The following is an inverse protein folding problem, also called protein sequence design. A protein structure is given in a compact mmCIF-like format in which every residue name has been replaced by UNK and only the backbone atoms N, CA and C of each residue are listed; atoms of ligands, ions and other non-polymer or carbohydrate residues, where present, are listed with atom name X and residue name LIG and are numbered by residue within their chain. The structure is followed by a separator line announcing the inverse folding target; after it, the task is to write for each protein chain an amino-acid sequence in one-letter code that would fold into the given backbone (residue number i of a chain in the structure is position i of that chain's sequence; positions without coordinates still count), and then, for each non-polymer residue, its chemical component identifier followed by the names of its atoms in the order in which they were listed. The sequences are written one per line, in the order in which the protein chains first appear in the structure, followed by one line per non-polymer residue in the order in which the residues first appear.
data_IF_686302918466
#
_entry.id   IF_686302918466
#
_cell.length_a   1.000
_cell.length_b   1.000
_cell.length_c   1.000
_cell.angle_alpha   90.00
_cell.angle_beta   90.00
_cell.angle_gamma   90.00
#
_symmetry.space_group_name_H-M   'P 1'
#
loop_
_entity.id
_entity.type
_entity.pdbx_description
1 polymer ?
#
# COMPACT_ATOMS: atom_id res chain seq x y z
N UNK A 1 23.19 -10.07 46.17
CA UNK A 1 23.72 -11.33 45.32
C UNK A 1 23.62 -10.31 44.64
N UNK A 2 25.10 -9.27 43.77
CA UNK A 2 25.18 -8.70 42.67
C UNK A 2 25.47 -9.99 41.29
N UNK A 3 23.91 -10.16 40.59
CA UNK A 3 24.06 -10.92 39.51
C UNK A 3 25.25 -10.60 38.84
N UNK A 4 26.08 -11.91 38.57
CA UNK A 4 27.29 -11.37 37.73
C UNK A 4 26.82 -11.15 36.05
N UNK A 5 27.44 -10.64 35.60
CA UNK A 5 27.28 -10.03 33.99
C UNK A 5 27.43 -11.18 33.26
N UNK A 6 26.31 -11.97 32.46
CA UNK A 6 26.46 -12.70 31.68
C UNK A 6 27.28 -12.44 30.30
N UNK A 7 28.52 -12.85 30.28
CA UNK A 7 29.36 -13.04 29.43
C UNK A 7 29.03 -12.77 27.48
N UNK A 8 28.23 -11.50 27.49
CA UNK A 8 28.00 -10.98 25.64
C UNK A 8 29.15 -11.49 25.23
N UNK A 9 29.21 -12.30 24.05
CA UNK A 9 29.96 -13.24 23.29
C UNK A 9 30.06 -11.83 22.05
N UNK A 10 31.16 -11.17 22.20
CA UNK A 10 31.83 -9.89 21.49
C UNK A 10 32.52 -10.32 19.99
N UNK A 11 32.07 -11.40 20.33
CA UNK A 11 32.93 -11.99 18.71
C UNK A 11 31.47 -12.54 17.47
N UNK A 12 31.94 -11.90 16.13
CA UNK A 12 31.16 -12.42 15.10
C UNK A 12 30.50 -13.45 15.10
N UNK A 13 29.38 -13.80 15.32
CA UNK A 13 28.69 -15.49 15.01
C UNK A 13 29.18 -16.15 13.87
N UNK A 14 30.63 -16.11 13.67
CA UNK A 14 30.99 -16.61 12.21
C UNK A 14 30.63 -18.08 11.90
N UNK A 15 30.62 -18.89 12.59
CA UNK A 15 30.05 -20.48 12.82
C UNK A 15 29.00 -20.44 12.54
N UNK A 16 28.13 -19.84 13.23
CA UNK A 16 26.22 -19.63 13.08
C UNK A 16 26.28 -18.59 11.24
N UNK A 17 27.16 -17.95 10.86
CA UNK A 17 27.08 -17.52 9.59
C UNK A 17 27.09 -18.47 8.63
N UNK A 18 28.32 -19.15 8.89
CA UNK A 18 28.72 -20.05 7.70
C UNK A 18 27.74 -21.31 7.61
N UNK A 19 27.38 -21.69 8.51
CA UNK A 19 26.28 -22.50 8.50
C UNK A 19 25.06 -22.27 7.86
N UNK A 20 24.21 -21.49 8.32
CA UNK A 20 23.42 -20.49 7.30
C UNK A 20 23.46 -20.12 6.09
N UNK A 21 24.63 -19.57 5.69
CA UNK A 21 25.27 -19.07 4.61
C UNK A 21 24.89 -20.93 3.64
N UNK A 22 25.73 -21.77 4.12
CA UNK A 22 25.91 -23.46 3.47
C UNK A 22 24.68 -23.86 2.93
N UNK A 23 23.51 -23.67 4.33
CA UNK A 23 21.98 -23.88 3.97
C UNK A 23 21.01 -23.02 2.76
N UNK A 24 21.62 -22.10 1.95
CA UNK A 24 21.43 -21.62 1.15
C UNK A 24 20.66 -19.74 1.68
N UNK A 25 20.76 -19.62 2.73
CA UNK A 25 20.60 -18.32 3.52
C UNK A 25 21.17 -16.96 2.84
N UNK A 26 20.29 -16.39 2.33
CA UNK A 26 21.37 -14.83 2.13
C UNK A 26 20.79 -13.72 3.29
N UNK A 27 22.69 -13.27 3.45
CA UNK A 27 22.93 -12.78 4.99
C UNK A 27 23.41 -11.65 4.47
N UNK A 28 23.10 -10.55 5.59
CA UNK A 28 23.51 -8.94 5.47
C UNK A 28 24.57 -8.92 6.48
N UNK A 29 24.92 -7.63 6.51
CA UNK A 29 26.10 -7.11 7.55
C UNK A 29 25.19 -6.08 7.90
N UNK A 30 25.23 -6.40 9.47
CA UNK A 30 24.29 -4.91 9.66
C UNK A 30 25.04 -4.58 11.12
N UNK A 31 24.85 -3.04 11.78
CA UNK A 31 25.67 -2.42 12.19
C UNK A 31 25.77 -0.54 11.52
N UNK A 32 25.14 -0.79 10.54
CA UNK A 32 24.46 1.03 10.14
C UNK A 32 23.41 1.48 11.33
N UNK A 33 23.41 2.95 10.83
CA UNK A 33 22.37 3.82 12.02
C UNK A 33 22.52 3.57 12.84
N UNK A 34 21.59 4.70 13.93
CA UNK A 34 21.90 4.95 15.49
C UNK A 34 21.74 3.04 16.02
N UNK A 35 21.05 2.41 15.67
CA UNK A 35 20.33 1.14 16.51
C UNK A 35 21.06 -0.03 16.14
N UNK A 36 22.15 0.15 15.27
CA UNK A 36 22.82 -1.15 14.86
C UNK A 36 21.68 -1.89 13.42
N UNK A 37 21.08 -1.74 13.62
CA UNK A 37 20.20 -2.75 12.99
C UNK A 37 20.08 -2.40 11.50
N UNK A 38 20.71 -1.20 10.82
CA UNK A 38 20.83 -0.79 9.77
C UNK A 38 21.78 -1.65 8.79
N UNK A 39 21.57 -2.07 7.36
CA UNK A 39 22.93 -2.90 6.25
C UNK A 39 24.21 -1.55 6.56
N UNK A 40 24.96 -2.34 6.75
CA UNK A 40 26.17 -1.90 5.84
C UNK A 40 26.70 -1.63 4.95
N UNK A 41 25.87 -2.46 3.80
CA UNK A 41 25.84 -2.53 2.58
C UNK A 41 24.63 -2.62 1.93
N UNK A 42 24.28 -1.38 0.46
CA UNK A 42 22.85 -1.24 -0.38
C UNK A 42 22.27 -2.85 -0.86
N UNK A 43 21.99 -3.69 -0.66
CA UNK A 43 21.44 -4.76 -1.09
C UNK A 43 19.71 -5.18 -2.15
N UNK A 44 19.25 -3.87 -2.33
CA UNK A 44 18.44 -4.26 -2.93
C UNK A 44 18.45 -4.53 -4.54
N UNK A 45 17.50 -5.45 -4.91
CA UNK A 45 17.94 -6.39 -6.00
C UNK A 45 19.16 -6.73 -6.86
N UNK A 46 19.79 -6.91 -5.38
CA UNK A 46 21.12 -8.05 -5.51
C UNK A 46 20.94 -9.51 -5.22
N UNK A 47 21.27 -10.29 -5.84
CA UNK A 47 21.58 -11.80 -5.52
C UNK A 47 22.22 -11.48 -4.17
N UNK A 48 22.25 -13.19 -3.61
CA UNK A 48 22.94 -13.19 -2.27
C UNK A 48 24.16 -13.41 -2.72
N UNK A 49 24.86 -12.42 -1.41
CA UNK A 49 26.05 -12.38 -0.91
C UNK A 49 27.20 -13.44 -0.41
N UNK A 50 28.67 -13.21 -1.26
CA UNK A 50 29.76 -14.09 -0.37
C UNK A 50 29.75 -13.95 0.71
N UNK A 51 30.09 -14.79 1.55
CA UNK A 51 30.13 -14.80 3.19
C UNK A 51 31.31 -13.72 3.45
N UNK A 52 32.73 -13.45 2.81
CA UNK A 52 33.38 -12.76 2.91
C UNK A 52 33.37 -11.46 2.52
N UNK A 53 31.77 -11.49 1.53
CA UNK A 53 31.37 -9.83 1.66
C UNK A 53 30.45 -9.29 2.97
N UNK A 54 30.27 -10.44 3.35
CA UNK A 54 29.34 -10.13 4.80
C UNK A 54 30.59 -9.88 5.63
N UNK A 55 31.34 -11.11 6.12
CA UNK A 55 32.05 -10.55 6.95
C UNK A 55 33.08 -9.24 7.10
N UNK A 56 33.47 -8.90 6.26
CA UNK A 56 34.71 -7.96 6.27
C UNK A 56 34.33 -6.70 6.02
N UNK A 57 33.32 -6.31 6.00
CA UNK A 57 32.56 -5.19 6.72
C UNK A 57 31.82 -4.76 8.26
N UNK A 58 31.90 -6.22 8.81
CA UNK A 58 31.17 -6.54 9.78
C UNK A 58 32.68 -6.02 10.79
N UNK A 59 33.50 -7.13 10.48
CA UNK A 59 35.38 -6.96 11.35
C UNK A 59 35.29 -5.24 10.90
N UNK A 60 35.62 -4.58 9.89
CA UNK A 60 35.83 -3.33 9.78
C UNK A 60 35.07 -2.55 11.05
N UNK A 61 33.93 -2.18 10.91
CA UNK A 61 33.13 -1.51 11.79
C UNK A 61 32.85 -2.43 13.38
N UNK A 62 33.22 -3.09 13.41
CA UNK A 62 33.24 -4.15 14.81
C UNK A 62 32.12 -4.82 15.20
N UNK A 63 31.01 -4.88 13.95
CA UNK A 63 29.62 -5.02 14.50
C UNK A 63 30.09 -6.62 14.54
N UNK A 64 28.73 -6.81 15.26
CA UNK A 64 28.46 -8.48 15.76
C UNK A 64 27.58 -9.06 15.40
N UNK A 65 26.25 -8.27 14.02
CA UNK A 65 24.75 -8.25 14.24
C UNK A 65 25.00 -8.43 12.90
N UNK A 66 23.97 -9.53 12.44
CA UNK A 66 23.95 -9.70 10.56
C UNK A 66 22.21 -10.11 10.80
N UNK A 67 22.01 -9.88 9.22
CA UNK A 67 20.46 -10.06 9.19
C UNK A 67 20.39 -10.87 8.17
N UNK A 68 19.45 -11.79 8.51
CA UNK A 68 18.88 -13.06 7.15
C UNK A 68 17.61 -12.17 6.32
N UNK A 69 17.92 -12.32 4.68
CA UNK A 69 16.79 -12.01 4.07
C UNK A 69 16.09 -12.74 3.62
N UNK A 70 14.73 -12.09 3.39
CA UNK A 70 13.69 -13.10 3.87
C UNK A 70 13.37 -13.22 2.22
N UNK A 71 13.60 -13.78 1.53
CA UNK A 71 13.28 -14.13 0.02
C UNK A 71 13.12 -15.66 -0.10
N UNK A 72 11.89 -15.67 -0.30
CA UNK A 72 11.06 -17.04 0.25
C UNK A 72 10.71 -17.33 1.46
N UNK A 73 11.06 -16.74 2.18
CA UNK A 73 10.51 -16.66 3.46
C UNK A 73 9.77 -15.82 4.27
N UNK A 74 9.59 -16.06 5.33
CA UNK A 74 8.30 -15.36 6.30
C UNK A 74 8.61 -15.03 7.93
N UNK A 75 8.22 -13.91 8.38
CA UNK A 75 8.69 -13.88 9.96
C UNK A 75 7.58 -13.53 10.12
N UNK A 76 7.26 -14.31 11.97
CA UNK A 76 6.31 -13.92 12.68
C UNK A 76 7.22 -12.96 13.84
N UNK A 77 7.74 -11.60 13.77
CA UNK A 77 8.12 -10.93 14.89
C UNK A 77 6.83 -10.72 15.75
N UNK A 78 7.03 -11.49 16.50
CA UNK A 78 6.50 -11.16 18.11
C UNK A 78 7.01 -9.87 18.81
N UNK A 79 6.44 -8.47 19.42
CA UNK A 79 7.10 -7.64 19.94
C UNK A 79 7.70 -7.78 21.34
N UNK A 80 7.08 -8.78 21.62
CA UNK A 80 7.04 -9.14 23.18
C UNK A 80 6.96 -11.08 23.29
N UNK A 81 8.02 -11.13 23.91
CA UNK A 81 8.38 -12.41 24.76
C UNK A 81 7.09 -13.47 25.55
N UNK A 82 6.01 -13.44 25.14
CA UNK A 82 4.30 -13.59 25.55
C UNK A 82 4.82 -15.35 24.92
N UNK A 83 4.24 -16.00 25.98
CA UNK A 83 4.02 -17.49 25.39
C UNK A 83 2.47 -17.58 24.80
N UNK A 84 1.34 -16.89 25.63
CA UNK A 84 0.09 -16.87 25.17
C UNK A 84 -0.11 -16.36 23.70
N UNK A 85 0.88 -15.37 23.34
CA UNK A 85 0.77 -14.26 22.14
C UNK A 85 1.38 -15.61 21.34
N UNK A 86 2.59 -16.43 21.44
CA UNK A 86 3.57 -17.29 20.51
C UNK A 86 2.29 -18.48 19.98
N UNK A 87 1.63 -18.95 21.49
CA UNK A 87 0.83 -20.49 20.90
C UNK A 87 -0.40 -19.74 20.17
N UNK A 88 -0.92 -18.42 20.44
CA UNK A 88 -2.09 -17.62 19.70
C UNK A 88 -1.40 -17.46 18.06
N UNK A 89 -0.20 -17.47 17.69
CA UNK A 89 0.29 -17.06 16.32
C UNK A 89 0.77 -18.44 15.87
N UNK A 90 1.12 -19.30 16.46
CA UNK A 90 1.34 -20.86 16.06
C UNK A 90 -0.39 -21.44 15.38
N UNK A 91 -1.07 -21.45 16.54
CA UNK A 91 -2.55 -21.94 15.73
C UNK A 91 -2.96 -20.87 14.17
N UNK A 92 -2.72 -19.92 14.95
CA UNK A 92 -3.26 -19.00 13.50
C UNK A 92 -2.47 -19.32 12.24
N UNK A 93 -1.34 -19.38 12.38
CA UNK A 93 0.14 -19.95 11.18
C UNK A 93 -0.02 -21.14 11.14
N UNK A 94 -0.10 -21.97 11.80
CA UNK A 94 0.41 -23.46 12.48
C UNK A 94 1.65 -23.50 13.00
N UNK A 95 2.59 -24.47 13.51
CA UNK A 95 3.42 -24.34 14.32
C UNK A 95 4.72 -23.91 13.87
N UNK A 96 5.72 -23.56 14.24
CA UNK A 96 7.15 -23.34 13.54
C UNK A 96 8.11 -24.12 14.88
N UNK A 97 8.51 -24.24 13.82
CA UNK A 97 9.78 -24.96 14.47
C UNK A 97 11.08 -24.32 14.85
N UNK A 98 10.97 -23.39 14.32
CA UNK A 98 12.44 -22.34 14.30
C UNK A 98 11.81 -21.03 15.26
N UNK A 99 12.53 -21.12 16.34
CA UNK A 99 12.50 -20.01 16.64
C UNK A 99 13.45 -19.09 17.59
N UNK A 100 13.74 -17.45 17.44
CA UNK A 100 14.80 -17.01 17.56
C UNK A 100 13.97 -15.48 18.58
N UNK A 101 14.68 -15.97 20.03
CA UNK A 101 14.42 -15.23 20.48
C UNK A 101 15.25 -13.57 20.30
N UNK A 102 14.15 -12.49 20.36
CA UNK A 102 14.95 -11.19 20.40
C UNK A 102 15.07 -10.20 21.60
N UNK A 103 16.15 -9.12 21.78
CA UNK A 103 15.81 -8.27 22.90
C UNK A 103 14.66 -7.95 23.99
N UNK A 104 13.65 -8.40 23.05
CA UNK A 104 11.96 -7.55 23.39
C UNK A 104 11.09 -9.42 23.35
N UNK A 105 11.30 -9.94 22.20
CA UNK A 105 10.26 -10.60 21.91
C UNK A 105 10.41 -12.12 20.94
N UNK A 106 10.15 -12.61 20.03
CA UNK A 106 10.56 -13.79 19.73
C UNK A 106 10.36 -13.35 17.95
N UNK A 107 10.84 -14.18 16.77
CA UNK A 107 10.75 -14.71 15.28
C UNK A 107 10.29 -16.05 15.30
N UNK A 108 9.58 -16.00 15.11
CA UNK A 108 8.83 -17.40 14.17
C UNK A 108 9.17 -17.62 12.90
N UNK A 109 9.85 -18.38 12.05
CA UNK A 109 10.68 -18.84 10.79
C UNK A 109 9.40 -19.01 10.13
N UNK A 110 9.33 -19.25 9.38
CA UNK A 110 8.37 -19.96 8.12
C UNK A 110 8.65 -19.77 6.57
N UNK A 111 8.44 -20.57 5.95
CA UNK A 111 8.69 -20.85 4.34
C UNK A 111 7.13 -19.42 3.73
N UNK A 112 7.41 -18.38 3.17
CA UNK A 112 6.60 -17.74 2.27
C UNK A 112 5.87 -18.53 1.49
N UNK A 113 4.33 -18.37 1.90
CA UNK A 113 3.70 -18.68 0.77
C UNK A 113 3.56 -17.89 -0.47
N UNK A 114 4.03 -17.96 -1.85
CA UNK A 114 3.36 -17.29 -3.21
C UNK A 114 1.90 -16.97 -3.20
N UNK A 115 0.91 -17.14 -2.47
CA UNK A 115 -0.29 -17.03 -2.78
C UNK A 115 -1.19 -16.38 -1.42
N UNK A 116 -1.89 -15.34 -1.06
CA UNK A 116 -2.59 -14.99 -0.28
C UNK A 116 -2.78 -13.75 -0.12
N UNK A 117 -3.58 -12.91 0.86
CA UNK A 117 -3.01 -11.52 1.57
C UNK A 117 -2.82 -11.91 2.67
N UNK A 118 -1.34 -11.63 3.11
CA UNK A 118 -1.24 -11.39 4.87
C UNK A 118 -2.12 -10.42 5.77
N UNK A 119 -2.20 -10.72 6.78
CA UNK A 119 -3.16 -9.98 7.53
C UNK A 119 -1.98 -8.42 7.97
N UNK A 120 -2.29 -7.74 8.35
CA UNK A 120 -2.05 -6.21 9.01
C UNK A 120 -2.04 -7.04 10.87
N UNK A 121 -1.80 -7.75 11.18
CA UNK A 121 -1.73 -7.86 12.85
C UNK A 121 -1.63 -6.64 14.05
N UNK A 122 -0.96 -5.77 13.09
CA UNK A 122 -1.19 -4.38 14.29
C UNK A 122 -2.27 -3.87 14.02
N UNK A 123 -3.03 -3.98 13.54
CA UNK A 123 -4.82 -3.10 12.77
C UNK A 123 -5.29 -3.97 13.85
N UNK A 124 -5.02 -5.61 14.13
CA UNK A 124 -5.64 -6.11 14.78
C UNK A 124 -5.41 -5.85 16.39
N UNK A 125 -4.77 -4.99 16.84
CA UNK A 125 -4.14 -4.86 18.22
C UNK A 125 -3.16 -5.58 18.60
N UNK A 126 -2.53 -6.78 17.90
CA UNK A 126 -1.28 -7.44 18.44
C UNK A 126 0.13 -6.78 18.02
N UNK A 127 0.65 -6.77 19.08
CA UNK A 127 2.37 -6.93 19.09
C UNK A 127 3.05 -7.12 18.48
N UNK A 128 2.72 -7.46 17.14
CA UNK A 128 2.95 -8.54 15.84
C UNK A 128 3.23 -8.21 15.04
N UNK A 129 4.32 -8.41 13.83
CA UNK A 129 4.57 -7.85 12.55
C UNK A 129 4.80 -9.45 11.62
N UNK A 130 4.13 -9.60 10.35
CA UNK A 130 4.89 -10.64 9.33
C UNK A 130 5.60 -9.62 8.25
N UNK A 131 7.03 -10.01 8.45
CA UNK A 131 7.96 -9.31 7.76
C UNK A 131 8.26 -10.94 6.70
N UNK A 132 8.58 -10.33 5.30
CA UNK A 132 8.74 -10.97 4.25
C UNK A 132 9.13 -10.27 3.34
N UNK A 133 9.52 -10.94 2.29
CA UNK A 133 9.91 -10.65 0.91
C UNK A 133 11.71 -10.64 0.59
N UNK A 134 11.76 -10.35 -0.64
CA UNK A 134 13.31 -10.15 -1.26
C UNK A 134 14.37 -8.93 -0.86
N UNK A 135 13.54 -7.96 -0.17
CA UNK A 135 14.05 -6.66 0.33
C UNK A 135 13.85 -6.41 1.72
N UNK A 136 13.46 -7.85 2.46
CA UNK A 136 13.26 -7.72 3.68
C UNK A 136 14.12 -8.33 4.21
N UNK A 137 14.31 -8.12 5.83
CA UNK A 137 15.09 -8.65 6.22
C UNK A 137 15.00 -8.84 8.37
N UNK A 138 15.43 -9.72 8.79
CA UNK A 138 15.40 -9.91 9.99
C UNK A 138 17.06 -10.17 11.14
N UNK A 139 17.12 -10.11 12.24
CA UNK A 139 18.54 -10.20 12.78
C UNK A 139 18.60 -11.20 12.99
N UNK A 140 19.85 -12.16 13.01
CA UNK A 140 19.66 -13.36 12.80
C UNK A 140 20.31 -13.86 14.32
N UNK A 141 20.45 -15.56 14.62
CA UNK A 141 20.63 -16.35 15.23
C UNK A 141 22.06 -15.38 16.06
N UNK A 142 22.39 -15.21 17.32
CA UNK A 142 24.24 -15.10 17.51
C UNK A 142 24.22 -13.47 17.20
N UNK A 143 23.39 -12.82 16.62
CA UNK A 143 23.72 -11.30 16.92
C UNK A 143 23.57 -11.15 17.71
N UNK A 144 24.61 -9.88 18.00
CA UNK A 144 24.19 -8.97 19.09
C UNK A 144 24.26 -7.52 18.95
N UNK A 145 23.67 -6.37 19.67
CA UNK A 145 23.73 -5.24 19.06
C UNK A 145 24.18 -4.06 19.44
N UNK A 146 24.60 -3.28 18.86
CA UNK A 146 25.17 -1.96 19.82
C UNK A 146 24.64 -1.15 21.27
N UNK A 147 23.70 -2.04 21.21
CA UNK A 147 22.75 -1.51 22.37
C UNK A 147 23.09 -2.62 23.24
N UNK A 148 23.43 -3.33 23.29
CA UNK A 148 23.75 -5.37 23.92
C UNK A 148 22.40 -5.65 23.62
N UNK A 149 21.06 -5.41 22.92
CA UNK A 149 20.54 -6.90 22.56
C UNK A 149 20.75 -7.85 21.39
N UNK A 150 20.17 -8.98 22.81
CA UNK A 150 20.94 -10.10 21.73
C UNK A 150 20.21 -11.23 21.18
N UNK A 151 20.50 -11.86 20.22
CA UNK A 151 19.49 -12.82 19.19
C UNK A 151 20.03 -14.15 19.86
N UNK A 152 19.17 -15.03 20.08
CA UNK A 152 19.44 -16.63 20.91
C UNK A 152 18.73 -17.45 20.19
N UNK A 153 18.91 -18.44 19.38
CA UNK A 153 17.80 -19.35 19.13
C UNK A 153 17.53 -20.08 20.74
N UNK A 154 16.03 -20.16 20.28
CA UNK A 154 15.12 -20.28 21.66
C UNK A 154 14.54 -22.07 20.82
N UNK A 155 14.21 -22.28 19.54
CA UNK A 155 13.84 -23.72 19.29
C UNK A 155 14.25 -23.95 17.83
N UNK A 156 14.97 -25.28 17.48
CA UNK A 156 14.92 -25.93 16.25
C UNK A 156 16.09 -24.89 15.78
N UNK A 157 16.53 -25.34 14.89
CA UNK A 157 17.48 -25.01 13.70
C UNK A 157 17.04 -24.63 12.52
N UNK A 158 17.65 -23.02 12.08
CA UNK A 158 16.82 -22.69 11.28
C UNK A 158 17.82 -23.80 9.76
N UNK A 159 19.47 -24.24 9.91
CA UNK A 159 19.46 -24.62 8.87
C UNK A 159 19.45 -25.83 8.47
N UNK A 160 18.83 -26.80 9.71
CA UNK A 160 18.40 -27.82 9.43
C UNK A 160 17.21 -28.24 9.54
N UNK A 161 16.23 -27.42 10.19
CA UNK A 161 14.89 -27.68 10.37
C UNK A 161 14.26 -27.20 8.89
N UNK A 162 13.00 -28.45 8.64
CA UNK A 162 12.53 -28.10 6.94
C UNK A 162 10.88 -27.01 8.06
N UNK A 163 11.35 -25.44 7.76
CA UNK A 163 10.25 -24.77 7.41
C UNK A 163 8.90 -25.26 6.59
N UNK A 164 7.81 -25.00 7.88
CA UNK A 164 6.77 -25.15 7.27
C UNK A 164 6.19 -23.91 6.33
N UNK A 165 5.61 -23.84 5.40
CA UNK A 165 4.77 -22.91 4.50
C UNK A 165 3.80 -22.21 5.84
N UNK A 166 4.16 -20.60 5.75
CA UNK A 166 3.21 -19.58 6.43
C UNK A 166 1.86 -20.11 6.10
N UNK A 167 0.43 -20.48 7.21
CA UNK A 167 -0.61 -20.98 6.85
C UNK A 167 -1.25 -19.29 6.58
N UNK A 168 -1.67 -19.07 5.42
CA UNK A 168 -2.85 -17.80 5.23
C UNK A 168 -3.85 -18.31 5.77
N UNK A 169 -4.58 -17.78 6.46
CA UNK A 169 -6.48 -17.76 6.32
C UNK A 169 -6.96 -17.34 4.93
N UNK A 170 -7.70 -18.92 4.96
CA UNK A 170 -8.48 -18.39 3.94
C UNK A 170 -9.92 -17.49 3.56
N UNK A 171 -9.73 -17.05 2.59
CA UNK A 171 -10.73 -15.52 2.97
C UNK A 171 -11.96 -15.85 4.00
N UNK A 172 -12.79 -17.33 3.90
CA UNK A 172 -13.53 -17.39 4.39
C UNK A 172 -13.27 -17.89 5.99
N UNK A 173 -12.13 -17.45 6.65
CA UNK A 173 -11.92 -18.10 7.65
C UNK A 173 -11.61 -16.37 8.61
N UNK A 174 -10.82 -15.50 7.57
CA UNK A 174 -10.70 -14.44 8.04
C UNK A 174 -12.01 -13.85 8.29
N UNK A 175 -13.03 -13.62 7.23
CA UNK A 175 -14.13 -13.05 8.06
C UNK A 175 -15.00 -13.69 9.29
N UNK A 176 -14.93 -14.79 9.66
CA UNK A 176 -15.31 -15.71 10.60
C UNK A 176 -14.85 -15.44 12.07
N UNK A 177 -13.41 -15.09 12.21
CA UNK A 177 -12.80 -14.60 13.64
C UNK A 177 -13.46 -12.90 14.09
N UNK A 178 -13.17 -12.15 13.31
CA UNK A 178 -13.93 -10.83 14.12
C UNK A 178 -14.94 -10.37 13.52
N UNK A 179 -16.14 -10.56 14.21
CA UNK A 179 -17.14 -9.75 13.46
C UNK A 179 -17.40 -8.40 13.35
N UNK A 180 -18.02 -7.46 12.34
CA UNK A 180 -17.70 -6.21 12.18
C UNK A 180 -18.44 -5.25 13.72
N UNK A 181 -17.00 -4.70 14.39
CA UNK A 181 -16.90 -4.13 15.48
C UNK A 181 -18.28 -3.42 16.02
N UNK A 182 -18.62 -3.20 16.74
CA UNK A 182 -19.79 -2.05 17.28
C UNK A 182 -18.86 -0.54 17.37
N UNK A 183 -19.03 0.52 16.38
CA UNK A 183 -18.93 2.03 16.20
C UNK A 183 -18.05 1.73 14.72
N UNK A 184 -18.13 0.62 14.09
CA UNK A 184 -17.55 0.79 12.94
C UNK A 184 -18.20 0.16 11.68
N UNK A 185 -19.32 -0.32 12.30
CA UNK A 185 -20.72 -0.86 11.29
C UNK A 185 -20.97 -0.45 10.33
N UNK A 186 -21.29 1.10 10.45
CA UNK A 186 -22.26 1.51 9.40
C UNK A 186 -21.00 1.69 8.43
N UNK A 187 -19.71 2.17 8.95
CA UNK A 187 -18.72 2.33 7.65
C UNK A 187 -18.37 1.04 6.98
N UNK A 188 -18.09 0.15 7.59
CA UNK A 188 -17.96 -1.49 6.86
C UNK A 188 -19.27 -1.55 5.85
N UNK A 189 -20.51 -1.38 6.22
CA UNK A 189 -21.77 -1.74 5.62
C UNK A 189 -21.46 -0.78 4.02
N UNK A 190 -21.10 0.59 4.49
CA UNK A 190 -20.99 1.09 3.21
C UNK A 190 -20.05 1.05 2.36
N UNK A 191 -18.69 0.49 2.64
CA UNK A 191 -17.39 0.25 1.78
C UNK A 191 -18.46 -1.06 1.15
N UNK A 192 -18.59 -2.18 1.90
CA UNK A 192 -19.48 -3.47 1.56
C UNK A 192 -20.56 -3.07 0.23
N UNK A 193 -21.54 -1.99 0.48
CA UNK A 193 -22.57 -1.07 -0.30
C UNK A 193 -21.87 -0.68 -1.98
N UNK A 194 -20.69 -0.28 -1.74
CA UNK A 194 -19.90 0.13 -2.51
C UNK A 194 -19.56 -0.81 -3.94
N UNK A 195 -19.12 -1.86 -3.00
CA UNK A 195 -18.43 -3.06 -3.50
C UNK A 195 -19.34 -3.61 -4.24
N UNK A 196 -20.60 -4.26 -3.95
CA UNK A 196 -21.93 -4.73 -4.61
C UNK A 196 -22.26 -4.13 -5.46
N UNK A 197 -22.68 -2.96 -5.62
CA UNK A 197 -23.30 -2.16 -6.37
C UNK A 197 -23.63 -2.32 -7.39
N UNK A 198 -22.46 -2.42 -8.39
CA UNK A 198 -22.47 -2.46 -9.76
C UNK A 198 -23.01 -4.06 -10.43
N UNK A 199 -22.80 -4.90 -8.65
CA UNK A 199 -23.34 -6.43 -9.62
C UNK A 199 -24.72 -6.75 -9.15
N UNK A 200 -25.65 -5.84 -8.39
CA UNK A 200 -26.94 -6.15 -8.13
C UNK A 200 -27.62 -5.77 -9.21
N UNK A 201 -28.50 -5.71 -9.28
CA UNK A 201 -29.66 -5.51 -10.51
C UNK A 201 -30.92 -4.50 -9.96
N UNK A 202 -30.82 -4.31 -8.62
CA UNK A 202 -31.54 -3.22 -8.26
C UNK A 202 -31.02 -3.05 -6.82
N UNK A 203 -31.87 -2.01 -6.07
CA UNK A 203 -31.18 -1.53 -4.78
C UNK A 203 -31.88 -2.33 -3.78
N UNK A 204 -33.14 -3.17 -3.92
CA UNK A 204 -33.84 -4.32 -2.63
C UNK A 204 -32.64 -5.37 -2.99
N UNK A 205 -32.13 -6.04 -3.85
CA UNK A 205 -30.91 -6.54 -3.98
C UNK A 205 -30.32 -6.55 -2.99
N UNK A 206 -29.60 -4.97 -3.61
CA UNK A 206 -28.62 -4.48 -2.39
C UNK A 206 -28.73 -4.49 -0.75
N UNK A 207 -29.81 -4.14 -0.78
CA UNK A 207 -30.51 -4.29 0.50
C UNK A 207 -30.66 -5.63 1.29
N UNK A 208 -30.67 -6.57 0.59
CA UNK A 208 -31.02 -7.92 1.07
C UNK A 208 -29.68 -8.55 0.93
N UNK A 209 -28.27 -8.40 0.41
CA UNK A 209 -27.21 -8.76 0.57
C UNK A 209 -26.78 -7.60 1.99
N UNK A 210 -26.94 -6.49 2.02
CA UNK A 210 -26.19 -6.04 3.12
C UNK A 210 -27.12 -6.56 4.65
N UNK A 211 -28.55 -7.17 4.37
CA UNK A 211 -29.26 -7.21 5.33
C UNK A 211 -28.51 -8.59 5.91
N UNK A 212 -28.14 -9.92 5.23
CA UNK A 212 -27.49 -10.90 5.28
C UNK A 212 -26.18 -10.71 6.41
N UNK A 213 -25.33 -9.50 6.01
CA UNK A 213 -24.26 -9.21 6.38
C UNK A 213 -24.02 -8.40 7.71
N UNK A 214 -25.18 -8.05 7.52
CA UNK A 214 -25.72 -7.12 9.36
C UNK A 214 -25.97 -8.49 10.03
N UNK A 215 -26.48 -9.19 9.74
CA UNK A 215 -26.96 -10.30 10.74
C UNK A 215 -25.82 -11.41 10.90
N UNK A 216 -25.32 -11.89 10.22
CA UNK A 216 -24.35 -12.95 9.93
C UNK A 216 -22.66 -12.41 10.79
N UNK A 217 -22.50 -11.45 10.11
CA UNK A 217 -21.50 -10.99 10.03
C UNK A 217 -21.11 -9.29 11.22
N UNK A 218 -22.11 -8.28 11.94
CA UNK A 218 -22.15 -7.52 12.46
C UNK A 218 -22.21 -8.24 14.13
N UNK A 219 -21.40 -7.79 15.34
CA UNK A 219 -21.91 -7.69 16.42
C UNK A 219 -23.36 -6.72 16.96
N UNK A 220 -24.07 -7.36 17.49
CA UNK A 220 -25.01 -6.66 17.62
C UNK A 220 -26.18 -6.18 16.81
N UNK A 221 -26.05 -6.84 15.48
CA UNK A 221 -26.55 -6.71 14.56
C UNK A 221 -28.65 -5.43 14.82
N UNK A 222 -28.98 -6.09 15.65
CA UNK A 222 -30.37 -6.03 15.75
C UNK A 222 -30.40 -3.94 16.54
N UNK A 223 -28.72 -3.61 16.88
CA UNK A 223 -28.71 -2.21 17.30
C UNK A 223 -28.54 -1.62 15.61
N UNK A 224 -28.44 -2.03 14.75
CA UNK A 224 -29.01 -1.73 12.80
C UNK A 224 -30.21 -1.44 12.29
N UNK A 225 -31.29 -0.91 12.89
CA UNK A 225 -32.46 -0.93 12.14
C UNK A 225 -32.69 -1.33 10.05
N UNK A 226 -33.90 -1.53 10.17
CA UNK A 226 -33.42 -1.66 8.59
C UNK A 226 -33.23 -0.33 7.71
N UNK A 227 -34.20 0.84 8.30
CA UNK A 227 -34.18 1.96 7.61
C UNK A 227 -32.99 2.64 7.61
N UNK A 228 -32.16 2.57 8.73
CA UNK A 228 -30.58 2.91 8.44
C UNK A 228 -30.05 1.40 7.39
N UNK A 229 -30.37 0.48 6.96
CA UNK A 229 -29.47 -0.09 6.44
C UNK A 229 -30.00 0.11 4.91
N UNK A 230 -31.22 0.90 4.97
CA UNK A 230 -31.64 1.02 3.19
C UNK A 230 -31.61 2.02 3.04
N UNK A 231 -30.69 3.09 3.89
CA UNK A 231 -30.21 4.54 3.16
C UNK A 231 -28.99 4.05 3.18
N UNK A 232 -28.19 3.08 3.49
CA UNK A 232 -26.54 2.97 2.66
C UNK A 232 -27.02 1.80 1.45
N UNK A 233 -27.50 0.98 1.25
CA UNK A 233 -28.28 1.09 0.06
C UNK A 233 -28.66 2.17 -1.23
N UNK A 234 -29.56 3.12 -1.10
CA UNK A 234 -30.30 3.86 -1.60
C UNK A 234 -28.84 4.74 -1.81
N UNK A 235 -28.14 5.09 -0.96
CA UNK A 235 -26.89 5.94 -1.28
C UNK A 235 -25.97 5.72 -2.14
N UNK A 236 -25.58 4.29 -1.79
CA UNK A 236 -24.34 3.57 -2.82
C UNK A 236 -25.07 3.33 -3.95
N UNK A 237 -26.35 2.73 -4.45
CA UNK A 237 -27.60 2.87 -5.66
C UNK A 237 -27.32 4.23 -6.28
N UNK A 238 -27.33 5.31 -5.27
CA UNK A 238 -27.22 7.08 -5.92
C UNK A 238 -25.51 7.17 -6.58
N UNK A 239 -24.59 6.43 -5.64
CA UNK A 239 -23.39 6.62 -6.01
C UNK A 239 -22.86 6.05 -7.69
N UNK A 240 -24.15 4.74 -7.95
CA UNK A 240 -23.65 4.43 -9.04
C UNK A 240 -24.48 5.01 -10.28
N UNK A 241 -25.62 5.21 -10.27
CA UNK A 241 -26.17 6.09 -10.74
C UNK A 241 -25.60 7.51 -11.50
N UNK A 242 -24.73 7.85 -10.24
CA UNK A 242 -24.40 9.00 -10.71
C UNK A 242 -22.90 8.90 -11.16
N UNK A 243 -22.26 7.81 -11.58
CA UNK A 243 -20.95 7.37 -11.63
C UNK A 243 -20.12 8.09 -10.79
N UNK A 244 -20.34 7.97 -9.40
CA UNK A 244 -19.50 8.20 -8.13
C UNK A 244 -18.69 6.90 -8.03
N UNK A 245 -18.80 5.93 -8.44
CA UNK A 245 -18.15 4.14 -7.44
C UNK A 245 -16.73 4.50 -8.44
N UNK A 246 -15.60 4.69 -7.72
CA UNK A 246 -14.00 4.21 -7.65
C UNK A 246 -14.10 3.25 -8.29
N UNK A 247 -13.83 2.79 -9.74
CA UNK A 247 -13.24 1.45 -10.32
C UNK A 247 -11.71 1.37 -10.27
N UNK A 248 -10.53 1.96 -9.62
CA UNK A 248 -9.27 2.44 -10.54
C UNK A 248 -9.46 2.35 -12.07
N UNK A 249 -8.64 1.97 -12.61
CA UNK A 249 -8.37 2.05 -13.81
C UNK A 249 -9.50 2.10 -14.39
N UNK A 250 -10.80 1.53 -14.35
CA UNK A 250 -11.87 1.48 -14.98
C UNK A 250 -12.89 2.38 -14.56
N UNK A 251 -12.65 3.25 -13.79
CA UNK A 251 -13.45 4.24 -13.02
C UNK A 251 -13.90 5.33 -14.22
N UNK A 252 -15.31 5.58 -14.57
CA UNK A 252 -15.47 6.75 -15.53
C UNK A 252 -15.44 7.76 -14.78
N UNK A 253 -15.12 8.55 -15.42
CA UNK A 253 -15.02 10.35 -14.63
C UNK A 253 -16.17 10.85 -16.13
N UNK A 254 -16.57 12.49 -15.22
CA UNK A 254 -17.03 13.20 -16.04
C UNK A 254 -16.00 14.59 -15.99
N UNK A 255 -16.23 14.57 -17.38
CA UNK A 255 -15.42 16.11 -17.99
C UNK A 255 -16.69 16.87 -18.33
N UNK A 256 -16.33 18.35 -17.75
CA UNK A 256 -17.17 19.45 -17.97
C UNK A 256 -17.12 20.08 -19.08
N UNK A 257 -17.96 19.86 -19.97
CA UNK A 257 -18.63 20.42 -21.47
C UNK A 257 -18.00 21.82 -21.45
N UNK A 258 -18.42 22.47 -20.92
CA UNK A 258 -17.91 23.45 -20.84
C UNK A 258 -16.43 24.09 -20.93
N UNK A 259 -15.58 23.08 -19.90
CA UNK A 259 -13.71 23.08 -20.43
C UNK A 259 -13.17 22.58 -21.88
N UNK A 260 -14.35 21.75 -22.31
CA UNK A 260 -13.90 21.36 -23.60
C UNK A 260 -14.11 22.72 -24.61
N UNK A 261 -15.10 23.22 -24.66
CA UNK A 261 -15.79 24.61 -25.39
C UNK A 261 -14.75 25.05 -25.11
N UNK A 262 -14.41 25.80 -23.89
CA UNK A 262 -13.18 26.58 -24.08
C UNK A 262 -12.10 26.68 -24.75
N UNK A 263 -11.60 25.08 -24.21
CA UNK A 263 -10.78 24.28 -25.22
C UNK A 263 -10.14 24.73 -26.66
N UNK A 264 -11.68 24.32 -27.43
CA UNK A 264 -12.03 24.17 -28.71
C UNK A 264 -11.00 25.58 -29.49
N UNK A 265 -11.27 26.52 -28.72
CA UNK A 265 -11.03 27.77 -29.42
C UNK A 265 -9.46 27.99 -29.72
N UNK A 266 -8.32 27.05 -29.10
CA UNK A 266 -7.08 27.19 -29.27
C UNK A 266 -6.30 26.26 -30.24
N UNK A 267 -5.52 26.82 -31.11
CA UNK A 267 -4.77 26.52 -32.09
C UNK A 267 -4.21 24.59 -31.50
N UNK A 268 -4.36 24.51 -30.46
CA UNK A 268 -3.71 23.13 -29.85
C UNK A 268 -4.49 22.07 -28.88
N UNK A 269 -6.14 22.73 -29.22
CA UNK A 269 -7.08 22.16 -28.51
C UNK A 269 -6.61 20.60 -27.98
N UNK A 270 -6.68 19.96 -28.88
CA UNK A 270 -6.56 18.60 -28.77
C UNK A 270 -5.56 18.22 -27.95
N UNK A 271 -4.36 19.05 -27.99
CA UNK A 271 -3.40 18.24 -26.88
C UNK A 271 -3.34 18.85 -25.46
N UNK A 272 -4.23 20.19 -25.38
CA UNK A 272 -4.96 20.62 -24.62
C UNK A 272 -6.06 19.44 -23.70
N UNK A 273 -6.96 19.44 -24.40
CA UNK A 273 -7.64 18.23 -23.75
C UNK A 273 -7.26 17.16 -23.20
N UNK A 274 -6.46 16.70 -23.86
CA UNK A 274 -5.25 15.55 -23.26
C UNK A 274 -5.12 15.50 -22.42
N UNK A 275 -4.50 16.71 -21.95
CA UNK A 275 -3.64 16.92 -20.99
C UNK A 275 -4.30 17.62 -19.79
N UNK A 276 -5.85 18.03 -19.87
CA UNK A 276 -6.76 18.63 -18.97
C UNK A 276 -7.27 16.84 -18.26
N UNK A 277 -7.48 15.89 -19.41
CA UNK A 277 -8.35 15.12 -19.04
C UNK A 277 -7.30 14.00 -18.01
N UNK A 278 -6.11 14.06 -18.45
CA UNK A 278 -5.16 13.54 -17.39
C UNK A 278 -4.93 14.15 -15.96
N UNK A 279 -4.89 15.00 -16.18
CA UNK A 279 -5.04 16.27 -14.76
C UNK A 279 -6.38 15.94 -14.32
N UNK A 280 -7.63 14.85 -14.82
CA UNK A 280 -8.32 14.79 -13.90
C UNK A 280 -8.43 14.35 -12.37
N UNK A 281 -7.47 13.70 -12.19
CA UNK A 281 -6.85 12.99 -10.89
C UNK A 281 -6.78 13.84 -9.67
N UNK A 282 -6.82 15.18 -9.99
CA UNK A 282 -6.25 16.26 -8.94
C UNK A 282 -7.97 16.92 -8.85
N UNK A 283 -7.50 17.05 -7.32
CA UNK A 283 -8.60 17.91 -6.66
C UNK A 283 -8.52 19.21 -6.93
N UNK A 284 -10.00 19.68 -7.54
CA UNK A 284 -10.04 21.12 -7.74
C UNK A 284 -9.09 22.12 -6.58
N UNK A 285 -8.77 22.74 -6.37
CA UNK A 285 -8.14 23.79 -5.92
C UNK A 285 -6.97 23.05 -4.74
N UNK A 286 -6.49 22.03 -4.97
CA UNK A 286 -5.01 21.96 -4.42
C UNK A 286 -4.19 22.14 -5.51
N UNK A 287 -2.93 22.22 -4.81
CA UNK A 287 -1.73 22.48 -5.10
C UNK A 287 -1.09 21.12 -6.24
N UNK A 288 -0.58 21.20 -7.32
CA UNK A 288 0.52 19.94 -7.69
C UNK A 288 1.61 20.46 -8.54
N UNK A 289 2.75 19.44 -9.14
CA UNK A 289 3.61 19.91 -9.72
C UNK A 289 3.31 19.58 -10.62
N UNK A 290 3.56 20.12 -11.68
CA UNK A 290 3.22 20.42 -13.19
C UNK A 290 4.25 19.98 -14.29
N UNK A 291 4.94 18.89 -14.39
CA UNK A 291 6.56 18.34 -14.75
C UNK A 291 6.26 17.78 -16.16
N UNK A 292 6.61 18.15 -17.35
CA UNK A 292 6.91 17.48 -18.73
C UNK A 292 7.16 16.10 -18.49
N UNK A 293 8.75 16.62 -17.97
CA UNK A 293 9.86 15.20 -17.89
C UNK A 293 9.08 14.41 -17.12
N UNK A 294 8.55 14.68 -15.67
CA UNK A 294 8.09 13.17 -14.53
C UNK A 294 6.62 12.59 -15.45
N UNK A 295 6.12 13.57 -15.98
CA UNK A 295 5.10 13.07 -16.78
C UNK A 295 5.12 12.06 -17.97
N UNK A 296 6.34 12.23 -18.66
CA UNK A 296 6.62 11.75 -19.53
C UNK A 296 7.37 10.28 -18.78
N UNK A 297 8.36 10.21 -18.31
CA UNK A 297 8.81 9.20 -17.48
C UNK A 297 7.95 8.25 -16.82
N UNK A 298 6.89 8.81 -16.55
CA UNK A 298 5.54 8.04 -15.84
C UNK A 298 4.95 7.64 -16.98
N UNK A 299 4.81 7.27 -18.25
CA UNK A 299 4.29 7.39 -19.57
C UNK A 299 2.57 7.78 -19.29
N UNK A 300 2.41 8.91 -18.54
CA UNK A 300 1.38 9.94 -18.77
C UNK A 300 1.08 10.91 -19.89
N UNK A 301 2.13 10.85 -20.63
CA UNK A 301 1.86 11.79 -21.80
C UNK A 301 2.89 11.33 -23.04
N UNK A 302 2.26 10.97 -24.20
CA UNK A 302 3.22 11.14 -25.36
C UNK A 302 3.65 12.30 -26.22
N UNK A 303 2.87 13.66 -25.99
CA UNK A 303 3.64 15.27 -26.04
C UNK A 303 5.04 14.98 -26.16
N UNK A 304 5.45 15.99 -26.94
CA UNK A 304 6.79 16.51 -26.67
C UNK A 304 6.59 17.83 -25.93
N UNK A 305 7.74 18.11 -25.51
CA UNK A 305 7.65 19.14 -24.63
C UNK A 305 7.16 20.61 -24.73
N UNK A 306 7.34 20.98 -26.47
CA UNK A 306 6.87 21.60 -26.82
C UNK A 306 5.45 21.93 -26.33
N UNK A 307 4.92 20.74 -27.34
CA UNK A 307 3.60 20.39 -27.25
C UNK A 307 2.88 20.57 -25.60
N UNK A 308 3.48 20.18 -25.14
CA UNK A 308 2.80 19.80 -23.73
C UNK A 308 2.67 21.38 -22.95
N UNK A 309 4.04 22.20 -22.90
CA UNK A 309 4.54 24.10 -22.56
C UNK A 309 2.90 24.61 -23.64
N UNK A 310 2.73 24.42 -24.77
CA UNK A 310 1.82 24.87 -25.55
C UNK A 310 0.31 24.02 -24.69
N UNK A 311 0.29 23.38 -24.85
CA UNK A 311 -1.06 22.66 -23.64
C UNK A 311 -1.10 23.50 -22.53
N UNK A 312 -0.37 23.12 -21.99
CA UNK A 312 -0.52 23.97 -20.83
C UNK A 312 -0.78 25.13 -20.11
N UNK A 313 0.25 26.21 -21.35
CA UNK A 313 -0.14 27.72 -21.46
C UNK A 313 -2.01 27.86 -22.10
N UNK A 314 -2.56 27.19 -23.13
CA UNK A 314 -3.92 27.00 -23.50
C UNK A 314 -4.55 26.57 -22.50
N UNK A 315 -4.62 25.67 -21.00
CA UNK A 315 -5.25 25.39 -19.81
C UNK A 315 -5.15 26.62 -19.17
N UNK A 316 -3.98 27.16 -18.93
CA UNK A 316 -3.71 28.67 -18.27
C UNK A 316 -4.57 29.81 -18.74
N UNK A 317 -4.59 30.19 -20.25
CA UNK A 317 -5.45 30.99 -20.74
C UNK A 317 -7.00 30.69 -20.50
N UNK A 318 -7.56 29.36 -20.94
CA UNK A 318 -8.58 29.30 -20.94
C UNK A 318 -9.45 29.28 -19.54
N UNK A 319 -8.31 29.55 -18.97
CA UNK A 319 -8.38 29.89 -17.01
C UNK A 319 -9.16 28.22 -15.94
N UNK A 320 -8.83 27.23 -16.92
CA UNK A 320 -9.00 26.25 -16.49
C UNK A 320 -7.90 25.70 -15.20
N UNK A 321 -6.33 26.56 -15.56
CA UNK A 321 -5.24 25.99 -14.77
C UNK A 321 -4.46 27.07 -14.89
N UNK A 322 -4.37 27.11 -13.19
CA UNK A 322 -3.50 28.59 -12.33
C UNK A 322 -2.13 28.05 -11.61
N UNK A 323 -1.37 29.11 -11.67
CA UNK A 323 -0.09 29.34 -11.00
C UNK A 323 -0.37 29.26 -9.66
N UNK A 324 -0.30 28.18 -9.20
CA UNK A 324 -0.11 28.63 -7.67
C UNK A 324 0.99 29.04 -6.88
N UNK A 325 2.17 28.69 -6.86
CA UNK A 325 3.57 29.33 -7.20
C UNK A 325 4.62 29.43 -7.60
N UNK A 326 5.10 30.51 -8.00
CA UNK A 326 6.07 30.81 -8.89
C UNK A 326 7.10 30.12 -8.69
N UNK A 327 7.99 29.54 -9.58
CA UNK A 327 9.13 28.38 -9.63
C UNK A 327 10.27 29.95 -9.06
N UNK A 328 11.06 29.10 -7.63
CA UNK A 328 12.03 29.64 -7.23
C UNK A 328 13.20 28.63 -7.18
N UNK A 329 14.48 28.96 -8.10
CA UNK A 329 15.44 28.33 -8.24
C UNK A 329 15.90 27.83 -6.73
N UNK A 330 16.46 26.45 -6.90
CA UNK A 330 16.95 26.09 -5.60
C UNK A 330 16.39 25.53 -4.12
N UNK A 331 14.91 26.55 -4.26
CA UNK A 331 13.62 26.20 -3.43
C UNK A 331 11.82 25.53 -3.51
N UNK A 332 11.72 25.92 -5.02
CA UNK A 332 10.50 25.07 -4.87
C UNK A 332 10.07 25.24 -6.66
N UNK A 333 9.98 23.47 -7.13
CA UNK A 333 9.12 23.61 -8.14
C UNK A 333 8.02 25.00 -8.50
N UNK A 334 7.48 24.99 -10.01
CA UNK A 334 6.40 25.78 -9.92
C UNK A 334 5.41 24.98 -9.26
N UNK A 335 4.18 25.06 -8.75
CA UNK A 335 3.15 24.29 -8.42
C UNK A 335 1.94 25.77 -9.48
N UNK A 336 1.06 24.28 -9.49
CA UNK A 336 -0.13 24.46 -10.75
C UNK A 336 -1.73 24.31 -9.61
N UNK A 337 -2.44 24.89 -9.73
CA UNK A 337 -4.35 24.08 -9.13
C UNK A 337 -5.22 24.16 -10.06
N UNK A 338 -6.01 22.94 -10.59
CA UNK A 338 -7.26 23.43 -11.15
C UNK A 338 -8.22 24.60 -10.66
N UNK A 339 -8.99 25.08 -11.33
CA UNK A 339 -9.42 26.15 -11.17
C UNK A 339 -11.09 25.71 -10.76
N UNK A 340 -11.43 25.85 -9.99
CA UNK A 340 -12.94 25.24 -10.27
C UNK A 340 -14.07 25.98 -10.93
N UNK A 341 -14.42 25.17 -11.92
CA UNK A 341 -15.42 25.86 -12.90
C UNK A 341 -16.59 26.12 -11.85
N UNK A 342 -16.79 27.69 -11.96
CA UNK A 342 -17.55 27.85 -10.92
C UNK A 342 -18.68 27.97 -11.92
N UNK A 343 -20.50 27.46 -12.22
CA UNK A 343 -21.40 28.19 -13.31
C UNK A 343 -22.23 28.81 -12.36
N UNK A 344 -21.19 30.05 -12.62
CA UNK A 344 -22.04 31.57 -12.72
C UNK A 344 -23.14 32.00 -13.65
N UNK A 345 -23.46 31.50 -13.30
CA UNK A 345 -25.01 32.60 -13.88
C UNK A 345 -24.69 32.94 -14.99
N UNK A 346 -24.56 32.42 -16.16
CA UNK A 346 -24.12 32.95 -17.74
C UNK A 346 -24.75 31.91 -18.73
N UNK A 347 -25.77 32.36 -18.95
CA UNK A 347 -26.58 31.72 -20.11
C UNK A 347 -27.27 30.22 -19.64
N UNK A 348 -27.61 29.59 -19.20
CA UNK A 348 -29.12 28.68 -19.75
C UNK A 348 -29.78 28.81 -20.72
N UNK A 349 -29.21 29.35 -21.23
CA UNK A 349 -30.29 29.31 -23.44
C UNK A 349 -30.20 27.63 -23.56
N UNK A 350 -31.31 26.86 -23.33
CA UNK A 350 -31.42 25.13 -23.05
C UNK A 350 -31.49 25.22 -24.78
N UNK A 351 -31.12 24.58 -25.15
CA UNK A 351 -31.25 23.90 -26.93
C UNK A 351 -30.82 24.46 -27.89
N UNK A 352 -29.88 24.77 -28.31
CA UNK A 352 -29.88 24.49 -29.77
C UNK A 352 -29.59 23.50 -30.83
N UNK A 353 -31.18 23.25 -31.15
CA UNK A 353 -31.28 22.07 -32.07
C UNK A 353 -29.73 21.53 -32.84
N UNK A 354 -29.70 20.67 -32.61
CA UNK A 354 -28.72 19.86 -33.49
C UNK A 354 -28.72 20.06 -34.93
N UNK A 355 -28.34 20.80 -35.52
CA UNK A 355 -28.36 20.78 -37.26
C UNK A 355 -28.20 19.78 -37.65
N UNK A 356 -29.33 19.54 -38.87
CA UNK A 356 -29.05 18.63 -39.39
C UNK A 356 -27.95 18.54 -40.26
N UNK A 357 -27.76 17.47 -40.67
CA UNK A 357 -26.47 16.80 -41.59
C UNK A 357 -26.82 17.44 -43.47
N UNK A 358 -26.02 18.53 -43.35
CA UNK A 358 -25.94 19.03 -44.89
C UNK A 358 -25.15 17.88 -45.83
N UNK A 359 -26.29 17.17 -46.27
CA UNK A 359 -25.53 16.10 -47.01
C UNK A 359 -26.76 15.34 -48.11
N UNK A 360 -27.12 16.14 -49.36
CA UNK A 360 -27.92 16.31 -50.02
C UNK A 360 -27.93 17.00 -51.55
N UNK A 361 -25.71 16.57 -51.84
CA UNK A 361 -26.13 17.45 -53.48
C UNK A 361 -26.34 15.87 -54.30
N UNK A 362 -27.46 15.83 -54.99
CA UNK A 362 -27.81 14.94 -56.29
C UNK A 362 -27.02 15.44 -57.40
N UNK A 363 -26.83 14.74 -58.28
CA UNK A 363 -26.37 15.05 -59.74
C UNK A 363 -24.71 15.38 -59.59
#
# INVERSE_FOLDING_TARGET
MTALPRLVPSAIPSDEMARLHQAGYSLLPLGGGEDGKSPIIGFKGKSRLPLKRILAPMHRNGSTCYGIRLGGLAVVDCDVDDPGLIEKMEARFGGSPVHVRTPRGRHLYYRASGAGQFPNLRKEGLPVDIKRGANAYVAGPGSVRSDGGCYFPAEGDLAADRLPELRLPTRSQQQRSHGIEKGTRNYALSVVAIQMVETVDDPDELFGNLAFIRDDECEDPASIPDEELRRIADWAWACRLEGRVYMGRNSEFRVHRYALDLLAEYPNASDAIALFVTLHGHIAGKTFALSFKGMRDAGRTDLSERRFLAARRSLEGAGLLEVASRHRAAHHARSYRLKRLHPAIAFASNVSQLRPAQGEGVY
#
